data_IF_829225204626
#
_entry.id   IF_829225204626
#
_cell.length_a   1.000
_cell.length_b   1.000
_cell.length_c   1.000
_cell.angle_alpha   90.00
_cell.angle_beta   90.00
_cell.angle_gamma   90.00
#
_symmetry.space_group_name_H-M   'P 1'
#
loop_
_entity.id
_entity.type
_entity.pdbx_description
1 polymer ?
#
# COMPACT_ATOMS: atom_id res chain seq x y z
N UNK A 1 56.95 -47.21 2.87
CA UNK A 1 58.07 -48.35 2.28
C UNK A 1 57.84 -47.67 0.99
N UNK A 2 59.09 -47.16 -0.18
CA UNK A 2 59.01 -46.69 -1.40
C UNK A 2 59.73 -47.86 -2.58
N UNK A 3 60.14 -47.69 -3.45
CA UNK A 3 59.74 -47.27 -4.84
C UNK A 3 59.16 -48.25 -5.81
N UNK A 4 59.00 -47.31 -7.11
CA UNK A 4 59.42 -47.75 -8.44
C UNK A 4 59.60 -46.78 -9.48
N UNK A 5 60.67 -46.22 -9.76
CA UNK A 5 61.15 -45.30 -10.98
C UNK A 5 61.85 -46.06 -11.79
N UNK A 6 61.63 -46.76 -12.82
CA UNK A 6 62.60 -45.82 -14.08
C UNK A 6 62.53 -45.82 -15.16
N UNK A 7 63.18 -44.39 -15.58
CA UNK A 7 63.59 -43.74 -16.40
C UNK A 7 64.36 -44.31 -17.37
N UNK A 8 64.74 -44.28 -19.08
CA UNK A 8 65.84 -44.38 -19.39
C UNK A 8 65.49 -43.25 -20.84
N UNK A 9 66.94 -42.64 -20.46
CA UNK A 9 67.24 -41.48 -21.33
C UNK A 9 67.32 -41.91 -22.82
N UNK A 10 67.62 -41.46 -24.09
CA UNK A 10 68.68 -40.04 -24.39
C UNK A 10 68.00 -39.80 -25.88
N UNK A 11 68.34 -38.39 -25.72
CA UNK A 11 68.96 -37.83 -26.98
C UNK A 11 67.70 -37.27 -28.39
N UNK A 12 67.81 -35.96 -28.83
CA UNK A 12 68.59 -35.25 -29.22
C UNK A 12 68.17 -34.03 -30.12
N UNK A 13 68.28 -32.59 -29.53
CA UNK A 13 68.82 -31.91 -30.62
C UNK A 13 68.74 -29.95 -29.99
N UNK A 14 69.64 -29.12 -29.82
CA UNK A 14 70.00 -27.88 -29.58
C UNK A 14 69.54 -27.02 -30.66
N UNK A 15 68.55 -26.01 -30.76
CA UNK A 15 68.68 -24.62 -31.05
C UNK A 15 67.87 -23.98 -30.88
N UNK A 16 67.45 -22.86 -29.58
CA UNK A 16 67.31 -21.46 -30.04
C UNK A 16 65.72 -20.81 -30.18
N UNK A 17 65.25 -19.84 -29.11
CA UNK A 17 64.28 -19.61 -29.17
C UNK A 17 63.79 -18.10 -30.12
N UNK A 18 62.66 -18.18 -30.16
CA UNK A 18 62.43 -16.55 -30.62
C UNK A 18 60.57 -16.42 -30.22
N UNK A 19 60.08 -15.12 -29.90
CA UNK A 19 59.28 -15.03 -29.03
C UNK A 19 57.69 -15.28 -29.43
N UNK A 20 56.95 -15.01 -28.30
CA UNK A 20 55.17 -15.25 -28.37
C UNK A 20 54.94 -13.82 -28.95
N UNK A 21 53.52 -14.28 -30.22
CA UNK A 21 52.46 -13.31 -29.83
C UNK A 21 51.51 -13.97 -30.54
N UNK A 22 50.28 -14.65 -30.37
CA UNK A 22 49.14 -15.11 -30.99
C UNK A 22 47.91 -14.05 -31.02
N UNK A 23 47.47 -13.82 -31.69
CA UNK A 23 46.34 -12.81 -32.31
C UNK A 23 45.14 -13.73 -31.79
N UNK A 24 44.35 -13.39 -31.11
CA UNK A 24 42.83 -13.72 -30.90
C UNK A 24 42.17 -13.38 -31.85
N UNK A 25 41.17 -13.98 -32.08
CA UNK A 25 39.74 -13.99 -33.05
C UNK A 25 38.92 -13.13 -32.58
N UNK A 26 38.65 -12.09 -33.28
CA UNK A 26 37.50 -11.23 -32.69
C UNK A 26 36.09 -11.85 -32.91
N UNK A 27 35.07 -12.09 -32.52
CA UNK A 27 33.67 -12.92 -32.62
C UNK A 27 33.13 -11.33 -32.66
N UNK A 28 32.26 -11.66 -33.77
CA UNK A 28 31.13 -10.44 -34.22
C UNK A 28 30.26 -10.52 -33.40
N UNK A 29 29.50 -9.88 -32.33
CA UNK A 29 28.28 -10.31 -31.82
C UNK A 29 27.29 -9.13 -32.19
N UNK A 30 26.01 -9.54 -32.86
CA UNK A 30 24.91 -9.10 -33.60
C UNK A 30 24.09 -8.57 -32.29
N UNK A 31 24.37 -6.85 -31.94
CA UNK A 31 23.54 -6.95 -31.19
C UNK A 31 21.87 -6.54 -31.50
N UNK A 32 21.06 -7.82 -30.16
CA UNK A 32 19.55 -7.46 -31.22
C UNK A 32 19.29 -6.57 -29.68
N UNK A 33 18.59 -5.25 -30.34
CA UNK A 33 18.40 -4.37 -29.74
C UNK A 33 16.72 -4.57 -29.34
N UNK A 34 16.65 -5.03 -28.50
CA UNK A 34 15.61 -5.28 -27.96
C UNK A 34 14.64 -3.44 -26.99
N UNK A 35 13.60 -2.93 -28.13
CA UNK A 35 12.84 -2.12 -27.90
C UNK A 35 12.03 -2.39 -26.46
N UNK A 36 12.65 -1.98 -25.28
CA UNK A 36 12.00 -1.50 -24.17
C UNK A 36 10.45 -0.88 -24.33
N UNK A 37 9.48 -1.07 -24.95
CA UNK A 37 8.27 -0.06 -25.05
C UNK A 37 8.19 -0.38 -22.87
N UNK A 38 9.11 0.20 -23.05
CA UNK A 38 8.68 0.93 -21.19
C UNK A 38 7.11 1.79 -21.18
N UNK A 39 6.19 1.06 -20.93
CA UNK A 39 5.12 1.31 -20.73
C UNK A 39 5.59 2.90 -19.65
N UNK A 40 5.45 3.93 -20.08
CA UNK A 40 6.05 5.52 -19.35
C UNK A 40 4.63 5.12 -17.97
N UNK A 41 5.10 4.43 -17.24
CA UNK A 41 3.96 4.97 -15.73
C UNK A 41 3.70 6.20 -15.78
N UNK A 42 2.52 6.73 -16.09
CA UNK A 42 2.24 7.90 -15.87
C UNK A 42 1.99 8.38 -14.44
N UNK A 43 3.44 9.12 -14.17
CA UNK A 43 3.23 9.40 -12.62
C UNK A 43 1.83 10.64 -12.66
N UNK A 44 1.12 10.32 -12.29
CA UNK A 44 0.25 11.60 -12.00
C UNK A 44 -0.15 11.32 -10.12
N UNK A 45 -0.52 12.77 -9.62
CA UNK A 45 -0.52 13.01 -8.53
C UNK A 45 -1.15 12.27 -7.80
N UNK A 46 -2.11 11.50 -8.07
CA UNK A 46 -2.80 10.62 -6.93
C UNK A 46 -2.22 9.63 -7.02
N UNK A 47 -1.06 8.81 -7.32
CA UNK A 47 -0.26 7.90 -7.19
C UNK A 47 0.51 8.12 -6.10
N UNK A 48 1.12 9.19 -6.21
CA UNK A 48 2.43 10.00 -5.94
C UNK A 48 2.11 10.07 -4.42
N UNK A 49 0.80 10.86 -3.98
CA UNK A 49 -0.01 11.02 -2.82
C UNK A 49 -0.17 9.64 -1.70
N UNK A 50 -0.71 8.78 -2.72
CA UNK A 50 -0.97 7.26 -2.33
C UNK A 50 0.65 6.39 -2.05
N UNK A 51 1.56 6.37 -2.69
CA UNK A 51 2.45 5.80 -2.19
C UNK A 51 3.07 7.31 -1.03
N UNK A 52 3.19 7.69 -0.85
CA UNK A 52 3.11 8.81 0.60
C UNK A 52 2.51 8.54 1.59
N UNK A 53 1.51 8.50 1.76
CA UNK A 53 0.32 7.81 2.34
C UNK A 53 1.15 6.33 2.85
N UNK A 54 1.35 5.51 2.19
CA UNK A 54 1.61 4.52 2.52
C UNK A 54 2.62 4.37 3.36
N UNK A 55 3.74 4.88 2.64
CA UNK A 55 5.13 4.96 3.59
C UNK A 55 5.05 5.50 5.09
N UNK A 56 3.64 7.04 5.29
CA UNK A 56 3.25 7.37 6.46
C UNK A 56 2.86 6.13 7.13
N UNK A 57 2.07 4.91 6.11
CA UNK A 57 1.60 3.83 7.49
C UNK A 57 2.22 2.89 7.92
N UNK A 58 3.56 2.50 7.08
CA UNK A 58 4.42 2.16 7.31
C UNK A 58 5.33 2.35 8.24
N UNK A 59 5.90 3.53 8.47
CA UNK A 59 6.43 4.48 9.44
C UNK A 59 6.01 4.27 10.56
N UNK A 60 5.11 4.71 10.43
CA UNK A 60 3.77 4.59 12.08
C UNK A 60 3.22 3.68 12.30
N UNK A 61 3.41 2.61 11.89
CA UNK A 61 3.33 1.27 12.49
C UNK A 61 1.52 1.29 12.39
N UNK A 62 0.77 1.39 11.79
CA UNK A 62 -0.63 2.43 11.41
C UNK A 62 -1.61 0.81 11.97
N UNK A 63 -1.91 0.96 12.89
CA UNK A 63 -3.33 -0.12 12.42
C UNK A 63 -3.78 -0.24 11.47
N UNK A 64 -4.54 -1.40 11.29
CA UNK A 64 -5.37 -1.47 9.58
C UNK A 64 -6.17 -0.86 9.84
N UNK A 65 -7.33 -0.55 11.06
CA UNK A 65 -8.25 0.06 10.98
C UNK A 65 -8.54 1.66 10.82
N UNK A 66 -6.98 2.24 11.55
CA UNK A 66 -6.90 3.29 11.30
C UNK A 66 -6.46 3.44 9.31
N UNK A 67 -5.44 2.52 9.26
CA UNK A 67 -5.08 2.73 7.91
C UNK A 67 -5.90 3.07 6.91
N UNK A 68 -7.03 1.85 6.60
CA UNK A 68 -8.39 2.34 6.06
C UNK A 68 -9.22 3.77 6.31
N UNK A 69 -9.04 3.93 7.48
CA UNK A 69 -10.17 5.34 7.41
C UNK A 69 -9.32 6.43 6.85
N UNK A 70 -7.67 6.37 7.50
CA UNK A 70 -6.70 7.35 7.06
C UNK A 70 -7.09 7.56 5.03
N UNK A 71 -6.63 6.11 4.38
CA UNK A 71 -6.46 6.33 2.99
C UNK A 71 -7.96 6.71 2.43
N UNK A 72 -8.91 6.18 3.15
CA UNK A 72 -10.55 7.09 2.91
C UNK A 72 -10.52 8.46 2.76
N UNK A 73 -9.86 9.43 4.36
CA UNK A 73 -9.62 10.56 4.23
C UNK A 73 -9.48 11.11 3.16
N UNK A 74 -8.19 10.52 3.02
CA UNK A 74 -6.76 10.75 2.11
C UNK A 74 -7.85 11.00 0.21
N UNK A 75 -7.99 10.06 0.09
CA UNK A 75 -8.89 9.46 -1.38
C UNK A 75 -10.08 10.04 -1.53
N UNK A 76 -11.09 10.55 -0.76
CA UNK A 76 -11.76 10.94 -0.71
C UNK A 76 -11.74 12.74 -0.69
N UNK A 77 -10.82 13.46 0.11
CA UNK A 77 -10.25 14.94 -0.57
C UNK A 77 -10.13 14.93 -1.77
N UNK A 78 -9.09 13.77 -2.02
CA UNK A 78 -8.66 14.24 -3.81
C UNK A 78 -9.52 13.99 -4.58
N UNK A 79 -10.48 13.20 -4.70
CA UNK A 79 -11.83 13.04 -5.17
C UNK A 79 -12.52 14.05 -5.54
N UNK A 80 -13.01 14.54 -4.33
CA UNK A 80 -13.83 15.69 -3.94
C UNK A 80 -13.11 17.46 -4.99
N UNK A 81 -11.51 16.96 -4.64
CA UNK A 81 -10.66 18.41 -5.16
C UNK A 81 -10.95 17.89 -6.72
N UNK A 82 -10.79 17.41 -7.44
CA UNK A 82 -10.88 16.90 -8.85
C UNK A 82 -11.77 17.23 -9.47
N UNK A 83 -12.95 16.50 -8.91
CA UNK A 83 -14.24 16.08 -8.99
C UNK A 83 -14.94 17.55 -9.30
N UNK A 84 -14.50 18.40 -8.60
CA UNK A 84 -14.83 19.73 -7.78
C UNK A 84 -14.67 20.58 -9.34
N UNK A 85 -13.58 20.25 -9.75
CA UNK A 85 -13.22 21.12 -10.97
C UNK A 85 -13.70 20.42 -12.56
N UNK A 86 -13.69 19.12 -12.79
CA UNK A 86 -14.05 18.33 -13.81
C UNK A 86 -15.35 17.87 -13.77
N UNK A 87 -16.04 17.70 -12.70
CA UNK A 87 -17.79 17.50 -12.75
C UNK A 87 -18.23 16.73 -13.64
N UNK A 88 -17.79 15.33 -13.92
CA UNK A 88 -17.94 14.72 -14.41
C UNK A 88 -19.17 13.19 -13.60
N UNK A 89 -18.97 13.39 -12.20
CA UNK A 89 -19.66 12.96 -10.97
C UNK A 89 -20.14 13.08 -10.27
N UNK A 90 -20.74 12.53 -9.08
CA UNK A 90 -21.32 13.31 -7.59
C UNK A 90 -19.89 13.42 -6.89
N UNK A 91 -19.92 14.33 -6.10
CA UNK A 91 -19.16 14.97 -5.35
C UNK A 91 -19.44 13.55 -3.71
N UNK A 92 -18.27 13.23 -3.30
CA UNK A 92 -18.69 12.52 -2.11
C UNK A 92 -19.46 13.20 -0.71
N UNK A 93 -18.62 15.01 -0.55
CA UNK A 93 -19.20 15.38 -0.14
C UNK A 93 -19.48 16.75 -0.04
N UNK A 94 -17.86 17.93 -0.83
CA UNK A 94 -18.02 19.01 -1.33
C UNK A 94 -18.49 19.10 -2.29
N UNK A 95 -19.78 20.63 -2.63
CA UNK A 95 -20.12 20.52 -3.71
C UNK A 95 -19.00 21.62 -4.62
N UNK A 96 -19.29 21.66 -5.35
CA UNK A 96 -17.64 22.32 -6.40
C UNK A 96 -18.58 23.98 -5.97
N UNK A 97 -17.36 24.87 -6.02
CA UNK A 97 -17.63 26.24 -6.33
C UNK A 97 -16.58 26.96 -6.81
N UNK A 98 -15.48 25.82 -7.43
CA UNK A 98 -14.16 26.67 -8.14
C UNK A 98 -14.58 26.70 -9.64
N UNK A 99 -13.81 27.27 -10.33
CA UNK A 99 -13.51 27.75 -12.03
C UNK A 99 -13.21 26.47 -12.31
N UNK A 100 -13.90 25.68 -13.35
CA UNK A 100 -13.16 24.37 -14.56
C UNK A 100 -11.85 24.68 -15.10
N UNK A 101 -11.49 25.85 -14.92
CA UNK A 101 -10.05 26.25 -15.01
C UNK A 101 -8.97 26.05 -14.20
N UNK A 102 -9.05 25.63 -12.97
CA UNK A 102 -8.61 25.43 -11.77
C UNK A 102 -7.61 24.18 -12.34
N UNK A 103 -6.06 24.05 -11.80
CA UNK A 103 -5.50 23.05 -11.83
C UNK A 103 -5.98 21.63 -10.95
N UNK A 104 -6.27 20.76 -11.64
CA UNK A 104 -6.27 19.51 -10.97
C UNK A 104 -5.57 18.70 -9.82
N UNK A 105 -3.81 19.31 -10.31
CA UNK A 105 -3.19 18.30 -9.79
C UNK A 105 -2.57 19.06 -8.77
N UNK A 106 -2.76 20.52 -8.66
CA UNK A 106 -2.39 21.71 -7.88
C UNK A 106 -4.17 21.64 -6.38
N UNK A 107 -5.18 21.17 -7.04
CA UNK A 107 -6.04 20.50 -5.97
C UNK A 107 -6.15 19.71 -5.20
N UNK A 108 -5.62 18.09 -6.36
CA UNK A 108 -5.35 16.97 -5.68
C UNK A 108 -4.43 16.77 -4.45
N UNK A 109 -3.13 17.96 -4.92
CA UNK A 109 -1.99 18.17 -4.48
C UNK A 109 -2.35 18.54 -2.65
N UNK A 110 -2.82 19.83 -2.48
CA UNK A 110 -3.63 20.43 -1.67
C UNK A 110 -4.20 19.78 -0.55
N UNK A 111 -5.51 19.00 -1.29
CA UNK A 111 -6.17 18.78 -0.64
C UNK A 111 -5.27 17.04 -0.11
N UNK A 112 -4.73 16.52 -0.29
CA UNK A 112 -3.79 15.39 0.22
C UNK A 112 -2.66 15.87 0.66
N UNK A 113 -2.08 17.11 0.43
CA UNK A 113 -1.41 17.27 1.87
C UNK A 113 -1.46 18.10 2.94
N UNK A 114 -2.91 18.82 2.89
CA UNK A 114 -3.43 18.73 4.18
C UNK A 114 -4.39 17.65 5.41
N UNK A 115 -4.84 16.71 4.28
CA UNK A 115 -5.17 15.50 4.97
C UNK A 115 -4.19 14.36 5.36
N UNK A 116 -3.03 14.43 5.00
CA UNK A 116 -1.86 13.74 5.76
C UNK A 116 -1.02 14.04 6.45
N UNK A 117 -0.83 15.34 6.75
CA UNK A 117 0.31 16.22 7.86
C UNK A 117 -1.33 16.33 8.75
N UNK A 118 -2.63 16.11 8.79
CA UNK A 118 -3.24 16.25 10.04
C UNK A 118 -2.86 14.60 10.47
N UNK A 119 -3.36 13.74 9.76
CA UNK A 119 -3.30 12.24 9.63
C UNK A 119 -2.32 11.57 10.47
N UNK A 120 -0.81 11.93 9.77
CA UNK A 120 0.33 12.01 10.13
C UNK A 120 1.26 12.57 10.44
N UNK A 121 1.34 13.40 11.64
CA UNK A 121 1.80 14.36 11.72
C UNK A 121 3.55 14.54 11.83
N UNK A 122 3.74 12.89 12.30
CA UNK A 122 5.20 12.33 12.48
C UNK A 122 5.91 12.35 11.03
N UNK A 123 4.97 12.53 9.60
CA UNK A 123 5.31 12.01 8.22
C UNK A 123 5.53 13.82 8.38
N UNK A 124 4.85 14.63 8.53
CA UNK A 124 4.19 16.02 7.81
C UNK A 124 5.69 16.98 7.16
N UNK A 125 7.21 16.72 7.57
CA UNK A 125 8.09 17.11 6.76
C UNK A 125 8.26 16.58 4.76
N UNK A 126 7.67 14.79 4.86
CA UNK A 126 8.12 14.00 4.02
C UNK A 126 6.44 14.87 2.96
N UNK A 127 5.53 15.04 3.46
CA UNK A 127 4.23 15.42 2.78
C UNK A 127 4.84 16.62 2.47
N UNK A 128 5.22 17.62 3.40
CA UNK A 128 5.86 19.47 2.34
C UNK A 128 6.68 19.32 1.50
N UNK A 129 7.95 18.14 1.65
CA UNK A 129 8.68 18.18 0.45
C UNK A 129 8.19 17.62 -0.80
N UNK A 130 6.89 16.85 -0.95
CA UNK A 130 6.90 15.88 -2.04
C UNK A 130 5.45 17.31 -2.42
N UNK A 131 4.85 18.11 -1.42
CA UNK A 131 3.84 18.85 -1.93
C UNK A 131 4.58 20.35 -2.58
N UNK A 132 5.67 20.45 -1.84
CA UNK A 132 6.43 21.53 -2.96
C UNK A 132 7.22 21.40 -3.99
N UNK A 133 7.58 20.06 -4.48
CA UNK A 133 7.85 19.69 -5.44
C UNK A 133 7.04 19.15 -6.91
N UNK A 134 6.03 19.01 -5.93
CA UNK A 134 4.50 19.17 -7.46
C UNK A 134 4.01 20.71 -7.24
N UNK A 135 4.57 21.26 -7.25
CA UNK A 135 3.77 22.43 -6.84
C UNK A 135 4.69 23.55 -7.45
N UNK A 136 5.94 22.98 -7.57
CA UNK A 136 7.36 23.59 -8.14
C UNK A 136 7.13 23.72 -10.20
N UNK A 137 6.45 22.21 -10.59
CA UNK A 137 6.45 21.65 -11.24
C UNK A 137 5.27 22.16 -12.35
N UNK A 138 3.91 22.76 -11.17
CA UNK A 138 3.18 23.24 -11.68
C UNK A 138 3.16 24.68 -12.04
N UNK A 139 2.97 25.46 -13.93
CA UNK A 139 3.19 26.77 -13.96
C UNK A 139 2.77 27.93 -12.93
N UNK A 140 3.51 28.84 -12.36
CA UNK A 140 2.64 29.80 -11.74
C UNK A 140 1.59 30.79 -12.50
N UNK A 141 0.49 30.66 -11.76
CA UNK A 141 -1.07 31.55 -12.47
C UNK A 141 -1.95 30.94 -11.92
N UNK A 142 -2.90 31.97 -11.94
CA UNK A 142 -4.32 32.05 -11.36
C UNK A 142 -4.99 30.37 -11.25
N UNK A 143 -4.98 29.68 -12.57
CA UNK A 143 -5.78 28.65 -12.33
C UNK A 143 -4.48 27.81 -11.09
N UNK A 144 -3.23 27.75 -11.27
CA UNK A 144 -2.83 26.71 -9.55
C UNK A 144 -3.17 27.61 -7.85
N UNK A 145 -3.03 28.81 -8.47
CA UNK A 145 -3.63 29.43 -7.14
C UNK A 145 -5.08 28.83 -6.82
N UNK A 146 -5.88 29.07 -7.58
CA UNK A 146 -7.45 28.93 -7.61
C UNK A 146 -7.41 27.33 -7.26
N UNK A 147 -6.64 26.57 -7.62
CA UNK A 147 -6.42 24.67 -7.59
C UNK A 147 -6.10 24.86 -6.19
N UNK A 148 -4.83 25.38 -5.38
CA UNK A 148 -4.50 25.43 -4.07
C UNK A 148 -5.48 25.61 -3.20
N UNK A 149 -6.17 26.21 -3.43
CA UNK A 149 -7.11 27.26 -2.28
C UNK A 149 -8.42 25.99 -2.45
N UNK A 150 -8.69 25.36 -3.72
CA UNK A 150 -9.91 24.86 -3.55
C UNK A 150 -9.98 23.21 -3.00
N UNK A 151 -8.00 23.19 -3.18
CA UNK A 151 -7.95 21.99 -2.23
C UNK A 151 -7.80 21.34 -0.86
N UNK A 152 -7.00 22.98 -0.55
CA UNK A 152 -7.26 23.31 1.47
C UNK A 152 -8.64 23.28 1.76
N UNK A 153 -9.50 23.79 0.93
CA UNK A 153 -10.54 23.58 1.65
C UNK A 153 -11.72 21.99 1.76
N UNK A 154 -11.24 21.87 0.46
CA UNK A 154 -12.21 19.94 0.08
C UNK A 154 -11.58 19.45 1.17
N UNK A 155 -10.10 18.83 1.53
CA UNK A 155 -9.74 18.81 2.87
C UNK A 155 -9.81 19.27 3.98
N UNK A 156 -10.00 20.32 4.47
CA UNK A 156 -10.80 21.05 5.94
C UNK A 156 -12.01 20.36 5.67
N UNK A 157 -12.95 20.60 4.89
CA UNK A 157 -14.07 20.18 5.08
C UNK A 157 -15.06 18.42 4.97
N UNK A 158 -13.54 17.96 5.02
CA UNK A 158 -13.44 16.20 5.36
C UNK A 158 -13.43 16.08 6.29
N UNK A 159 -11.98 16.28 6.55
CA UNK A 159 -11.80 16.40 7.61
C UNK A 159 -12.29 17.01 8.81
N UNK A 160 -12.98 17.94 8.89
CA UNK A 160 -14.15 18.53 9.90
C UNK A 160 -15.43 17.33 9.70
N UNK A 161 -15.84 16.52 8.64
CA UNK A 161 -17.11 16.24 8.50
C UNK A 161 -16.31 14.39 9.24
N UNK A 162 -15.16 14.11 9.64
CA UNK A 162 -14.51 12.58 10.01
C UNK A 162 -14.43 13.23 11.61
N UNK A 163 -14.42 14.48 12.42
CA UNK A 163 -12.98 14.26 13.03
C UNK A 163 -13.91 14.29 14.70
N UNK A 164 -15.73 14.01 14.27
CA UNK A 164 -16.18 13.03 15.43
C UNK A 164 -17.00 11.97 15.33
N UNK A 165 -16.12 11.20 14.16
CA UNK A 165 -16.77 10.33 13.76
C UNK A 165 -16.55 8.98 14.60
N UNK A 166 -16.24 9.03 15.54
CA UNK A 166 -16.14 8.15 16.90
C UNK A 166 -14.60 7.26 16.27
N UNK A 167 -13.98 7.61 16.13
CA UNK A 167 -12.50 6.57 15.79
C UNK A 167 -11.83 6.94 17.20
N UNK A 168 -11.60 7.88 17.83
CA UNK A 168 -10.91 8.38 18.71
C UNK A 168 -11.92 7.87 20.27
N UNK A 169 -12.84 7.69 20.03
CA UNK A 169 -13.51 7.16 21.08
C UNK A 169 -13.09 6.02 22.05
N UNK A 170 -13.04 6.63 23.53
CA UNK A 170 -12.55 5.44 24.64
C UNK A 170 -13.62 4.59 24.64
N UNK A 171 -13.50 3.48 24.49
CA UNK A 171 -14.88 2.50 25.39
C UNK A 171 -13.65 1.19 26.33
N UNK A 172 -14.55 0.95 27.02
CA UNK A 172 -14.08 -0.08 27.79
C UNK A 172 -13.85 -1.29 26.91
N UNK A 173 -13.12 -2.41 27.15
CA UNK A 173 -12.78 -3.57 26.42
C UNK A 173 -13.73 -4.19 26.72
N UNK A 174 -13.87 -5.27 25.81
CA UNK A 174 -14.92 -6.45 26.18
C UNK A 174 -14.75 -7.41 27.12
N UNK A 175 -16.01 -7.38 28.16
CA UNK A 175 -15.89 -8.08 29.53
C UNK A 175 -15.93 -9.31 29.33
N UNK A 176 -15.34 -10.75 30.20
CA UNK A 176 -16.01 -11.83 29.68
C UNK A 176 -14.79 -12.96 30.65
N UNK A 177 -15.30 -14.06 30.53
CA UNK A 177 -14.00 -15.36 30.92
C UNK A 177 -14.43 -16.90 30.11
N UNK A 178 -13.80 -17.24 30.01
CA UNK A 178 -14.05 -18.61 29.52
C UNK A 178 -14.16 -19.16 28.64
N UNK A 179 -14.27 -20.37 27.78
CA UNK A 179 -14.41 -20.98 26.50
C UNK A 179 -15.31 -19.58 25.67
N UNK A 180 -14.29 -19.96 24.30
CA UNK A 180 -15.19 -18.77 23.52
C UNK A 180 -15.17 -17.50 23.75
N UNK A 181 -14.67 -17.08 24.95
CA UNK A 181 -14.25 -15.37 25.24
C UNK A 181 -12.56 -15.49 24.52
N UNK A 182 -12.44 -14.11 23.84
CA UNK A 182 -11.20 -13.90 23.12
C UNK A 182 -10.42 -13.87 24.43
N UNK A 183 -9.21 -13.82 24.05
CA UNK A 183 -7.99 -13.86 25.45
C UNK A 183 -6.51 -13.26 24.03
N UNK A 184 -5.61 -12.32 25.18
CA UNK A 184 -4.37 -12.41 24.68
C UNK A 184 -3.53 -13.42 24.21
N UNK A 185 -3.10 -12.89 23.14
CA UNK A 185 -1.93 -14.82 22.51
C UNK A 185 -0.79 -14.03 22.41
N UNK A 186 -0.04 -15.09 23.00
CA UNK A 186 1.47 -15.15 22.97
C UNK A 186 2.21 -14.27 21.76
N UNK A 187 3.34 -13.93 21.37
CA UNK A 187 4.51 -13.88 22.92
C UNK A 187 4.28 -12.31 23.19
N UNK A 188 3.20 -11.45 23.10
CA UNK A 188 2.94 -9.91 23.36
C UNK A 188 2.17 -9.61 23.87
N UNK A 189 1.13 -10.61 24.38
CA UNK A 189 -0.31 -10.63 24.92
C UNK A 189 -0.95 -9.12 24.83
N UNK A 190 -0.66 -8.42 23.93
CA UNK A 190 -1.55 -7.69 23.38
C UNK A 190 -2.98 -7.01 23.63
N UNK A 191 -3.66 -6.05 24.01
CA UNK A 191 -5.28 -6.12 24.48
C UNK A 191 -5.57 -5.69 23.40
N UNK A 192 -7.07 -5.54 23.64
CA UNK A 192 -8.04 -5.15 22.05
C UNK A 192 -7.75 -4.57 21.42
N UNK A 193 -7.37 -4.40 20.04
CA UNK A 193 -7.05 -3.47 19.24
C UNK A 193 -8.11 -2.72 18.85
N UNK A 194 -8.70 -1.52 19.36
CA UNK A 194 -9.48 -0.58 18.92
C UNK A 194 -11.21 -0.76 18.81
N UNK A 195 -11.31 -1.80 20.87
CA UNK A 195 -12.56 -2.02 20.68
C UNK A 195 -13.54 -0.77 20.43
N UNK A 196 -13.75 0.58 19.99
CA UNK A 196 -14.96 0.91 19.63
C UNK A 196 -15.14 1.44 18.46
N UNK A 197 -14.34 0.37 17.40
CA UNK A 197 -14.20 0.30 16.09
C UNK A 197 -15.68 0.09 15.28
N UNK A 198 -16.34 -0.93 15.90
CA UNK A 198 -17.73 -1.00 15.07
C UNK A 198 -18.71 0.42 15.41
N UNK A 199 -18.53 1.10 16.38
CA UNK A 199 -18.71 2.40 16.74
C UNK A 199 -18.83 3.41 15.55
N UNK A 200 -17.70 3.63 14.86
CA UNK A 200 -17.25 4.42 13.94
C UNK A 200 -18.23 5.12 12.71
N UNK A 201 -18.60 6.12 12.35
CA UNK A 201 -19.15 6.34 11.44
C UNK A 201 -18.91 5.87 9.82
N UNK A 202 -19.84 5.21 9.47
CA UNK A 202 -19.54 4.54 7.80
C UNK A 202 -18.93 6.13 7.06
N UNK A 203 -18.28 5.49 5.87
CA UNK A 203 -18.22 6.30 4.97
C UNK A 203 -19.25 5.91 3.49
N UNK A 204 -19.79 4.61 3.64
CA UNK A 204 -19.97 4.67 2.41
C UNK A 204 -21.96 3.56 3.04
N UNK A 205 -21.24 2.99 4.19
CA UNK A 205 -22.54 1.40 4.71
C UNK A 205 -23.83 2.73 5.34
N UNK A 206 -24.93 2.47 5.37
CA UNK A 206 -26.30 2.94 6.29
C UNK A 206 -25.79 2.91 7.37
N UNK A 207 -25.07 1.73 8.25
CA UNK A 207 -24.78 1.36 9.56
C UNK A 207 -23.85 0.82 9.79
N UNK A 208 -22.82 0.45 10.82
CA UNK A 208 -21.94 -0.46 11.30
C UNK A 208 -22.33 -2.24 10.83
N UNK A 209 -23.94 -2.15 11.11
CA UNK A 209 -24.19 -3.46 11.43
C UNK A 209 -24.75 -4.01 9.75
N UNK A 210 -25.20 -2.94 9.25
CA UNK A 210 -24.94 -3.47 7.78
C UNK A 210 -25.40 -4.97 6.92
N UNK A 211 -23.80 -5.22 6.88
CA UNK A 211 -23.76 -6.74 6.83
C UNK A 211 -22.94 -7.54 7.55
N UNK A 212 -23.50 -7.29 9.22
CA UNK A 212 -23.10 -8.30 10.03
C UNK A 212 -23.68 -9.89 9.89
N UNK A 213 -22.81 -10.75 10.00
CA UNK A 213 -23.08 -12.20 9.36
C UNK A 213 -23.87 -12.88 10.72
N UNK A 214 -24.34 -13.80 10.83
CA UNK A 214 -25.02 -14.70 11.98
C UNK A 214 -23.62 -15.00 13.01
N UNK A 215 -24.28 -15.07 14.13
CA UNK A 215 -22.96 -15.70 15.14
C UNK A 215 -22.42 -16.79 14.67
N UNK A 216 -21.42 -17.27 15.24
CA UNK A 216 -20.30 -18.19 15.24
C UNK A 216 -20.62 -19.45 15.46
N UNK A 217 -20.39 -20.43 14.77
CA UNK A 217 -20.82 -22.11 15.52
C UNK A 217 -21.24 -22.54 17.10
N UNK A 218 -21.93 -22.89 17.39
CA UNK A 218 -22.06 -23.28 18.97
C UNK A 218 -19.92 -24.23 19.34
N UNK A 219 -20.01 -23.74 20.49
CA UNK A 219 -18.51 -24.57 20.79
C UNK A 219 -18.75 -25.76 20.80
N UNK A 220 -19.84 -26.66 21.14
CA UNK A 220 -20.30 -27.75 21.41
C UNK A 220 -20.50 -28.85 20.01
N UNK A 221 -20.52 -27.93 18.76
CA UNK A 221 -21.00 -28.48 17.18
C UNK A 221 -19.47 -29.30 16.74
N UNK A 222 -20.07 -29.98 16.04
CA UNK A 222 -19.03 -30.78 15.07
C UNK A 222 -18.08 -29.61 14.26
N UNK A 223 -19.32 -28.74 13.43
CA UNK A 223 -18.70 -27.90 12.42
C UNK A 223 -17.21 -27.35 13.52
N UNK A 224 -17.47 -26.41 14.87
CA UNK A 224 -16.78 -25.84 15.81
C UNK A 224 -15.46 -26.90 16.06
N UNK A 225 -15.51 -28.23 16.04
CA UNK A 225 -14.47 -29.19 16.41
C UNK A 225 -13.98 -29.38 14.57
N UNK A 226 -14.45 -29.03 13.44
CA UNK A 226 -14.11 -29.62 12.50
C UNK A 226 -13.20 -27.63 12.05
N UNK A 227 -13.55 -26.68 12.26
CA UNK A 227 -12.71 -25.77 12.25
C UNK A 227 -11.38 -25.54 13.39
N UNK A 228 -11.60 -26.10 14.72
CA UNK A 228 -10.44 -25.86 15.26
C UNK A 228 -9.24 -27.14 14.61
N UNK A 229 -9.59 -28.36 14.20
CA UNK A 229 -8.85 -29.13 14.03
C UNK A 229 -8.02 -28.73 12.91
N UNK A 230 -8.90 -28.07 11.67
CA UNK A 230 -7.76 -27.58 10.94
C UNK A 230 -6.76 -26.23 11.01
N UNK A 231 -7.56 -25.45 11.70
CA UNK A 231 -6.33 -24.32 12.41
C UNK A 231 -5.42 -24.92 12.90
N UNK A 232 -5.73 -26.31 13.91
CA UNK A 232 -4.34 -26.63 14.60
C UNK A 232 -3.27 -27.25 13.59
N UNK A 233 -4.38 -27.98 12.84
CA UNK A 233 -2.92 -28.54 12.07
C UNK A 233 -2.50 -27.42 10.76
N UNK A 234 -2.89 -26.90 10.39
CA UNK A 234 -2.32 -25.95 9.28
C UNK A 234 -1.52 -24.81 9.93
N UNK A 235 -1.94 -24.35 10.92
CA UNK A 235 -1.91 -23.04 11.26
C UNK A 235 -0.35 -23.70 13.01
N UNK A 236 0.09 -25.17 13.04
CA UNK A 236 0.95 -25.03 14.13
C UNK A 236 2.17 -24.56 13.92
N UNK A 237 3.02 -23.83 14.66
CA UNK A 237 4.03 -23.27 14.60
C UNK A 237 5.35 -24.84 13.86
N UNK A 238 5.36 -25.86 14.72
CA UNK A 238 5.71 -27.22 14.32
C UNK A 238 5.10 -28.22 14.17
N UNK A 239 5.68 -29.13 13.28
CA UNK A 239 4.67 -30.35 12.49
C UNK A 239 3.25 -29.84 11.92
N UNK A 240 3.14 -28.97 11.38
CA UNK A 240 2.26 -28.89 10.52
C UNK A 240 2.18 -29.42 9.35
N UNK A 241 1.16 -29.50 8.94
CA UNK A 241 1.01 -30.60 7.59
C UNK A 241 0.89 -29.72 6.41
N UNK A 242 0.89 -28.29 6.63
CA UNK A 242 0.45 -27.20 5.45
C UNK A 242 1.60 -27.09 4.40
N UNK A 243 1.31 -27.01 3.01
CA UNK A 243 2.00 -27.01 2.28
C UNK A 243 3.34 -25.60 2.29
N UNK A 244 3.90 -25.55 0.95
CA UNK A 244 5.05 -24.95 1.04
C UNK A 244 4.14 -23.42 0.61
N UNK A 245 3.48 -24.01 -0.34
CA UNK A 245 2.71 -22.85 -1.17
C UNK A 245 2.14 -22.24 -0.23
N UNK A 246 0.99 -23.01 0.53
CA UNK A 246 0.30 -22.29 1.28
C UNK A 246 0.82 -21.42 2.65
N UNK A 247 2.08 -21.81 2.81
CA UNK A 247 2.58 -20.79 3.68
C UNK A 247 3.52 -19.43 2.81
N UNK A 248 3.43 -19.46 1.11
CA UNK A 248 4.51 -18.67 1.36
C UNK A 248 2.60 -17.61 0.65
N UNK A 249 1.56 -18.19 0.68
CA UNK A 249 0.47 -17.47 0.70
C UNK A 249 0.10 -16.65 1.81
N UNK A 250 0.21 -17.50 2.92
CA UNK A 250 0.10 -17.05 4.52
C UNK A 250 0.90 -15.87 4.56
N UNK A 251 2.25 -15.74 4.41
CA UNK A 251 3.29 -14.97 4.23
C UNK A 251 3.08 -13.12 3.60
N UNK A 252 2.49 -13.96 1.68
CA UNK A 252 2.31 -12.70 0.81
C UNK A 252 1.47 -11.83 1.60
N UNK A 253 -0.21 -12.26 2.28
CA UNK A 253 -1.65 -11.29 2.62
C UNK A 253 -1.20 -10.88 4.63
N UNK A 254 0.21 -11.46 4.79
CA UNK A 254 0.07 -11.46 6.07
C UNK A 254 -0.07 -9.80 6.80
N UNK A 255 0.71 -8.96 6.02
CA UNK A 255 0.47 -7.36 6.45
C UNK A 255 0.35 -6.66 7.43
N UNK A 256 1.31 -7.39 8.19
CA UNK A 256 1.75 -6.81 9.91
C UNK A 256 2.03 -5.60 10.19
N UNK A 257 2.15 -5.09 11.30
CA UNK A 257 2.61 -4.28 11.38
C UNK A 257 4.53 -3.66 11.22
N UNK A 258 4.48 -2.24 10.44
CA UNK A 258 5.74 -1.80 9.63
C UNK A 258 5.57 -2.09 8.41
N UNK A 259 4.26 -3.15 7.78
CA UNK A 259 3.97 -3.05 6.18
C UNK A 259 2.88 -1.71 6.12
N UNK A 260 2.08 -1.49 5.01
CA UNK A 260 1.40 -0.67 4.35
C UNK A 260 -0.43 -1.33 5.06
N UNK A 261 -0.12 -2.45 5.86
CA UNK A 261 -1.51 -3.45 6.38
C UNK A 261 -2.16 -3.44 4.94
N UNK A 262 -3.42 -4.52 5.16
CA UNK A 262 -4.12 -5.01 4.43
C UNK A 262 -5.22 -3.96 3.64
N UNK A 263 -5.30 -2.76 3.80
CA UNK A 263 -5.87 -1.63 2.95
C UNK A 263 -4.88 -1.18 1.99
N UNK A 264 -3.80 -1.17 2.78
CA UNK A 264 -2.45 -0.54 2.35
C UNK A 264 -2.22 -1.63 0.61
N UNK A 265 -2.26 -2.64 0.97
CA UNK A 265 -1.75 -3.91 0.29
C UNK A 265 -2.79 -3.77 -0.50
N UNK A 266 -3.99 -3.86 -0.95
CA UNK A 266 -5.07 -3.13 -1.68
C UNK A 266 -4.94 -2.05 -2.81
N UNK A 267 -4.53 -0.87 -2.14
CA UNK A 267 -4.28 0.53 -2.36
C UNK A 267 -2.49 -0.25 -3.78
N UNK A 268 -2.10 -0.70 -3.13
CA UNK A 268 -0.72 -0.95 -4.21
C UNK A 268 -1.41 -1.92 -5.39
N UNK A 269 -2.22 -2.95 -5.36
CA UNK A 269 -2.96 -3.44 -6.31
C UNK A 269 -3.70 -2.87 -7.29
N UNK A 270 -4.33 -1.99 -6.76
CA UNK A 270 -5.42 -0.66 -7.63
C UNK A 270 -4.61 0.10 -8.39
N UNK A 271 -3.25 0.65 -7.75
CA UNK A 271 -2.52 1.41 -8.46
C UNK A 271 -1.84 0.32 -9.48
N UNK A 272 -1.83 -0.80 -9.55
CA UNK A 272 -0.82 -1.65 -10.17
C UNK A 272 -1.86 -1.87 -11.55
N UNK A 273 -3.24 -1.76 -11.07
CA UNK A 273 -4.54 -2.59 -12.45
C UNK A 273 -4.52 -0.97 -12.99
N UNK A 274 -4.58 0.11 -12.52
CA UNK A 274 -5.07 1.13 -13.10
C UNK A 274 -3.78 1.88 -13.79
N UNK A 275 -2.77 1.66 -13.53
CA UNK A 275 -1.51 1.80 -14.43
C UNK A 275 -1.48 0.56 -15.65
N UNK A 276 -1.65 -0.46 -15.45
CA UNK A 276 -2.07 -1.00 -16.56
C UNK A 276 -3.00 -0.59 -17.62
N UNK A 277 -4.17 0.21 -17.16
CA UNK A 277 -5.28 0.33 -18.05
C UNK A 277 -4.97 1.62 -18.07
N UNK A 278 -3.28 2.01 -17.82
CA UNK A 278 -3.50 3.59 -18.78
C UNK A 278 -4.55 5.01 -17.97
N UNK A 279 -5.35 4.61 -16.73
CA UNK A 279 -6.01 5.25 -16.14
C UNK A 279 -5.49 7.12 -15.67
N UNK A 280 -6.20 8.11 -16.44
CA UNK A 280 -6.44 9.41 -16.54
C UNK A 280 -6.46 9.61 -14.42
N UNK A 281 -5.62 11.02 -14.25
CA UNK A 281 -6.13 11.20 -12.99
C UNK A 281 -7.30 11.36 -12.31
N UNK A 282 -8.28 11.83 -12.89
CA UNK A 282 -9.37 11.84 -12.47
C UNK A 282 -10.15 10.39 -12.49
N UNK A 283 -9.60 9.61 -13.34
CA UNK A 283 -10.41 8.03 -13.32
C UNK A 283 -9.22 7.26 -11.98
N UNK A 284 -7.81 7.60 -11.37
CA UNK A 284 -7.66 7.67 -10.42
C UNK A 284 -7.96 7.98 -8.80
N UNK A 285 -7.98 9.30 -9.03
CA UNK A 285 -8.79 9.89 -7.87
C UNK A 285 -10.63 9.02 -7.55
N UNK A 286 -11.00 8.80 -8.73
CA UNK A 286 -12.25 8.15 -8.36
C UNK A 286 -12.17 6.40 -7.92
N UNK A 287 -11.05 5.99 -8.71
CA UNK A 287 -10.79 4.77 -8.23
C UNK A 287 -10.04 4.54 -6.98
N UNK A 288 -9.32 4.48 -6.39
CA UNK A 288 -9.07 4.94 -5.16
C UNK A 288 -10.17 5.71 -3.82
N UNK A 289 -10.59 6.60 -4.25
CA UNK A 289 -11.73 6.86 -3.77
C UNK A 289 -13.03 6.35 -3.21
N UNK A 290 -13.61 5.45 -4.40
CA UNK A 290 -14.66 3.98 -4.14
C UNK A 290 -13.78 3.04 -3.55
N UNK A 291 -12.32 2.48 -3.69
CA UNK A 291 -12.29 1.59 -3.23
C UNK A 291 -11.60 1.51 -1.58
N UNK A 292 -11.59 2.89 -1.12
CA UNK A 292 -11.03 3.42 0.07
C UNK A 292 -12.61 3.42 0.88
N UNK A 293 -13.48 3.70 0.44
CA UNK A 293 -15.06 4.22 1.11
C UNK A 293 -15.79 2.60 1.17
N UNK A 294 -15.14 2.03 0.41
CA UNK A 294 -16.06 0.47 0.51
C UNK A 294 -15.39 -0.64 1.55
#
# INVERSE_FOLDING_TARGET
>A
MPPSKRGHRKQTFIRQPFTFMKASKLFSCSALTAFLIGTMAHADVVTDWNNAALDGIRAGHTPPPIASRSLAILHVSIYDAVNGIDRTHEPYLVQSEVPASASREAAASAAAHDALVNLFPAAASSFDTLYAAILAAIPDGPQKTAGIVWGEFVANQILAARANDGSDAIVPPPGGSGPGVWVPTPPAFLPYLLPQWGFVVPFGMSSSSQFRPPGPPSLDSEQYAADYNEVKELGAAVGSTRTEEQTQIALFWADGAGTETPPGHWNSIAQLISAAQGNTLEENARLLALLNIA
#
